data_IF_377960115241
#
_entry.id   IF_377960115241
#
_cell.length_a   1.000
_cell.length_b   1.000
_cell.length_c   1.000
_cell.angle_alpha   90.00
_cell.angle_beta   90.00
_cell.angle_gamma   90.00
#
_symmetry.space_group_name_H-M   'P 1'
#
loop_
_entity.id
_entity.type
_entity.pdbx_description
1 polymer ?
#
# COMPACT_ATOMS: atom_id res chain seq x y z
N UNK A 1 -33.23 -21.04 -22.56
CA UNK A 1 -31.97 -21.61 -21.57
C UNK A 1 -31.03 -21.10 -21.79
N UNK A 2 -29.91 -20.37 -20.57
CA UNK A 2 -29.27 -19.17 -20.62
C UNK A 2 -29.56 -18.44 -19.11
N UNK A 3 -28.82 -19.09 -17.94
CA UNK A 3 -28.96 -18.38 -16.47
C UNK A 3 -27.90 -17.24 -16.54
N UNK A 4 -28.66 -16.28 -16.52
CA UNK A 4 -27.36 -14.54 -15.95
C UNK A 4 -27.78 -14.73 -14.33
N UNK A 5 -26.84 -15.37 -13.40
CA UNK A 5 -26.53 -14.94 -12.19
C UNK A 5 -27.13 -14.17 -11.65
N UNK A 6 -27.81 -14.36 -10.23
CA UNK A 6 -28.27 -12.91 -9.81
C UNK A 6 -27.34 -12.55 -8.37
N UNK A 7 -26.31 -11.66 -9.03
CA UNK A 7 -26.62 -10.99 -8.42
C UNK A 7 -27.23 -10.33 -7.24
N UNK A 8 -27.24 -10.45 -6.49
CA UNK A 8 -28.52 -10.28 -4.97
C UNK A 8 -28.09 -8.91 -4.68
N UNK A 9 -28.61 -7.37 -5.63
CA UNK A 9 -28.89 -6.47 -5.36
C UNK A 9 -29.90 -6.80 -4.01
N UNK A 10 -29.32 -6.16 -2.49
CA UNK A 10 -30.06 -6.23 -1.57
C UNK A 10 -30.49 -4.83 -1.92
N UNK A 11 -32.05 -5.15 -2.38
CA UNK A 11 -33.01 -3.42 -2.76
C UNK A 11 -33.19 -3.41 -1.40
N UNK A 12 -33.05 -2.41 -0.97
CA UNK A 12 -33.46 -0.99 -0.08
C UNK A 12 -34.71 -1.41 0.24
N UNK A 13 -35.41 -1.93 0.99
CA UNK A 13 -36.65 -2.36 1.63
C UNK A 13 -37.27 -0.86 1.39
N UNK A 14 -38.79 -1.06 1.26
CA UNK A 14 -39.16 0.29 0.86
C UNK A 14 -39.67 1.48 2.66
N UNK A 15 -39.36 0.58 3.20
CA UNK A 15 -39.25 1.19 4.47
C UNK A 15 -37.82 2.23 5.28
N UNK A 16 -36.82 1.26 4.48
CA UNK A 16 -35.50 1.75 5.06
C UNK A 16 -35.48 3.17 3.95
N UNK A 17 -36.13 3.24 2.59
CA UNK A 17 -36.10 3.90 1.42
C UNK A 17 -36.89 5.75 2.04
N UNK A 18 -37.87 4.84 2.85
CA UNK A 18 -39.38 6.45 3.67
C UNK A 18 -38.12 6.70 4.54
N UNK A 19 -36.77 6.00 5.40
CA UNK A 19 -36.69 6.58 6.82
C UNK A 19 -35.53 7.01 5.98
N UNK A 20 -34.97 7.27 5.11
CA UNK A 20 -33.63 7.60 4.19
C UNK A 20 -33.99 9.01 3.90
N UNK A 21 -34.97 9.26 2.81
CA UNK A 21 -36.24 10.17 2.37
C UNK A 21 -36.60 11.15 3.41
N UNK A 22 -36.66 10.34 4.94
CA UNK A 22 -37.30 11.56 6.06
C UNK A 22 -35.96 12.19 6.55
N UNK A 23 -35.13 11.70 6.46
CA UNK A 23 -34.19 12.21 7.09
C UNK A 23 -33.22 13.45 6.42
N UNK A 24 -33.39 13.25 5.19
CA UNK A 24 -32.92 14.10 3.70
C UNK A 24 -33.95 15.43 3.51
N UNK A 25 -35.14 15.17 3.88
CA UNK A 25 -36.30 16.14 4.07
C UNK A 25 -35.93 16.68 5.12
N UNK A 26 -35.84 16.46 6.52
CA UNK A 26 -35.96 17.08 7.75
C UNK A 26 -34.72 18.38 7.64
N UNK A 27 -33.36 18.08 6.67
CA UNK A 27 -32.30 19.36 6.87
C UNK A 27 -31.35 19.13 5.70
N UNK A 28 -32.22 19.47 4.68
CA UNK A 28 -31.10 19.61 3.34
C UNK A 28 -29.92 20.38 3.25
N UNK A 29 -29.45 21.31 4.26
CA UNK A 29 -28.73 22.19 4.41
C UNK A 29 -27.43 21.14 4.71
N UNK A 30 -27.77 19.85 6.10
CA UNK A 30 -26.75 18.72 6.51
C UNK A 30 -26.54 17.88 5.88
N UNK A 31 -27.54 17.90 4.55
CA UNK A 31 -27.58 16.64 3.89
C UNK A 31 -26.27 17.18 2.79
N UNK A 32 -26.62 18.19 2.09
CA UNK A 32 -25.42 19.02 1.31
C UNK A 32 -24.10 19.01 2.32
N UNK A 33 -24.02 19.27 3.22
CA UNK A 33 -22.29 19.43 4.00
C UNK A 33 -21.87 17.69 4.29
N UNK A 34 -23.00 17.04 4.58
CA UNK A 34 -22.24 15.49 4.35
C UNK A 34 -22.20 15.09 3.49
N UNK A 35 -22.52 14.83 1.88
CA UNK A 35 -22.13 14.65 0.58
C UNK A 35 -20.84 15.82 0.28
N UNK A 36 -20.47 16.81 0.44
CA UNK A 36 -19.57 17.63 0.30
C UNK A 36 -18.52 16.75 1.18
N UNK A 37 -18.36 16.61 2.41
CA UNK A 37 -17.24 16.00 3.67
C UNK A 37 -17.26 14.55 2.95
N UNK A 38 -18.04 14.12 2.76
CA UNK A 38 -18.09 12.52 2.11
C UNK A 38 -16.88 12.45 0.04
N UNK A 39 -17.47 13.55 -0.27
CA UNK A 39 -17.01 13.94 -1.54
C UNK A 39 -15.11 14.19 -1.34
N UNK A 40 -15.19 15.31 -0.30
CA UNK A 40 -13.58 15.94 0.23
C UNK A 40 -12.81 14.48 0.89
N UNK A 41 -13.00 13.46 1.97
CA UNK A 41 -12.40 12.22 2.06
C UNK A 41 -12.11 11.26 1.30
N UNK A 42 -13.03 11.31 -0.02
CA UNK A 42 -12.59 9.78 -0.86
C UNK A 42 -11.38 10.81 -1.70
N UNK A 43 -10.92 11.98 -1.53
CA UNK A 43 -9.57 12.82 -2.16
C UNK A 43 -8.57 12.57 -1.44
N UNK A 44 -8.44 11.72 -0.27
CA UNK A 44 -7.54 11.85 0.70
C UNK A 44 -7.07 10.46 0.59
N UNK A 45 -7.67 9.51 -0.08
CA UNK A 45 -6.92 8.21 -0.01
C UNK A 45 -6.30 8.19 -1.54
N UNK A 46 -6.24 9.10 -2.60
CA UNK A 46 -5.71 9.08 -3.85
C UNK A 46 -4.65 9.57 -4.01
N UNK A 47 -4.26 10.54 -2.69
CA UNK A 47 -2.66 11.14 -2.45
C UNK A 47 -1.72 10.35 -1.76
N UNK A 48 -1.04 9.16 -2.31
CA UNK A 48 -0.24 8.08 -1.40
C UNK A 48 0.70 9.27 -0.55
N UNK A 49 0.61 9.37 0.72
CA UNK A 49 1.11 10.30 1.20
C UNK A 49 2.81 9.96 0.83
N UNK A 50 3.33 10.93 0.74
CA UNK A 50 4.98 11.12 0.96
C UNK A 50 5.50 10.74 2.05
N UNK A 51 6.07 9.31 1.88
CA UNK A 51 5.99 8.10 3.28
C UNK A 51 7.36 9.37 4.21
N UNK A 52 6.60 9.65 5.78
CA UNK A 52 7.44 10.06 6.30
C UNK A 52 8.91 8.92 6.39
N UNK A 53 9.74 9.37 6.41
CA UNK A 53 11.07 8.78 6.10
C UNK A 53 10.96 7.44 7.27
N UNK A 54 10.47 6.19 6.50
CA UNK A 54 10.60 5.28 7.67
C UNK A 54 11.75 4.39 7.54
N UNK A 55 11.57 3.37 8.58
CA UNK A 55 12.67 2.23 8.57
C UNK A 55 13.45 2.04 6.85
N UNK A 56 12.07 1.39 6.54
CA UNK A 56 12.89 1.18 4.90
C UNK A 56 13.45 2.20 3.98
N UNK A 57 13.38 3.64 4.05
CA UNK A 57 14.11 5.00 3.56
C UNK A 57 15.36 4.82 3.97
N UNK A 58 15.60 4.92 5.68
CA UNK A 58 16.59 4.99 6.14
C UNK A 58 17.52 3.56 6.02
N UNK A 59 17.33 2.34 5.90
CA UNK A 59 18.04 1.26 5.59
C UNK A 59 18.10 1.17 3.65
N UNK A 60 17.33 2.33 2.72
CA UNK A 60 18.03 2.38 1.54
C UNK A 60 18.50 3.45 1.39
N UNK A 61 18.45 4.52 2.28
CA UNK A 61 20.10 5.23 2.02
C UNK A 61 21.50 4.56 2.68
N UNK A 62 21.52 3.90 3.50
CA UNK A 62 22.64 2.91 3.88
C UNK A 62 22.28 1.97 2.89
N UNK A 63 21.79 1.16 2.15
CA UNK A 63 22.27 0.07 1.13
C UNK A 63 22.14 0.70 -0.54
N UNK A 64 21.74 1.77 -0.36
CA UNK A 64 22.09 2.14 -2.10
C UNK A 64 22.14 3.79 -1.59
N UNK A 65 22.24 4.57 -1.04
CA UNK A 65 22.41 5.92 -1.04
C UNK A 65 21.22 6.45 -1.51
N UNK A 66 19.28 5.38 -0.96
CA UNK A 66 18.06 5.65 -1.33
C UNK A 66 18.03 6.14 -2.84
N UNK A 67 18.65 5.37 -3.34
CA UNK A 67 18.15 4.75 -4.89
C UNK A 67 17.36 3.45 -5.41
N UNK A 68 16.07 3.79 -5.16
CA UNK A 68 15.39 2.33 -5.56
C UNK A 68 15.54 1.80 -6.84
N UNK A 69 16.13 2.53 -7.99
CA UNK A 69 16.36 1.92 -9.04
C UNK A 69 17.35 2.02 -9.22
N UNK A 70 18.22 1.42 -8.41
CA UNK A 70 19.51 0.91 -8.52
C UNK A 70 20.26 -0.34 -9.23
N UNK A 71 20.84 -0.61 -10.17
CA UNK A 71 21.33 -1.63 -10.59
C UNK A 71 22.59 -1.71 -10.92
N UNK A 72 23.66 -1.79 -10.60
CA UNK A 72 25.58 -1.36 -10.83
C UNK A 72 25.78 -2.81 -10.91
N UNK A 73 25.20 -4.11 -11.08
CA UNK A 73 25.86 -5.37 -11.81
C UNK A 73 26.41 -6.06 -10.77
N UNK A 74 26.41 -5.40 -9.55
CA UNK A 74 26.92 -6.40 -8.17
C UNK A 74 26.01 -7.53 -7.68
N UNK A 75 25.15 -7.75 -7.77
CA UNK A 75 24.37 -8.79 -8.09
C UNK A 75 23.19 -8.46 -7.12
N UNK A 76 23.04 -7.36 -6.45
CA UNK A 76 21.84 -6.93 -5.58
C UNK A 76 21.24 -6.03 -6.70
N UNK A 77 20.00 -5.67 -6.35
CA UNK A 77 18.76 -4.53 -6.59
C UNK A 77 17.99 -3.65 -6.13
N UNK A 78 17.87 -2.49 -6.18
CA UNK A 78 16.88 -1.64 -5.85
C UNK A 78 17.12 -0.93 -4.38
N UNK A 79 16.47 -0.20 -3.91
CA UNK A 79 16.87 0.56 -2.43
C UNK A 79 17.27 0.06 -1.67
N UNK A 80 16.94 -1.30 -1.12
CA UNK A 80 17.26 -2.18 0.24
C UNK A 80 18.18 -3.26 -0.26
N UNK A 81 18.71 -3.07 -1.82
CA UNK A 81 19.51 -3.97 -2.21
C UNK A 81 19.28 -5.50 -2.17
N UNK A 82 17.96 -5.80 -2.70
CA UNK A 82 17.59 -6.85 -2.63
C UNK A 82 18.42 -8.04 -3.44
N UNK A 83 18.92 -9.41 -2.85
CA UNK A 83 19.35 -10.26 -3.97
C UNK A 83 18.52 -10.71 -4.63
N UNK A 84 18.59 -11.36 -6.02
CA UNK A 84 17.16 -12.02 -6.82
C UNK A 84 16.72 -13.30 -6.17
N UNK A 85 17.30 -14.13 -5.78
CA UNK A 85 16.84 -15.08 -4.83
C UNK A 85 15.76 -15.14 -3.46
N UNK A 86 16.26 -13.85 -2.95
CA UNK A 86 15.25 -13.45 -1.87
C UNK A 86 14.40 -12.72 -2.01
N UNK A 87 14.70 -12.05 -2.98
CA UNK A 87 13.05 -11.17 -4.01
C UNK A 87 12.07 -12.24 -4.65
N UNK A 88 12.31 -13.19 -4.96
CA UNK A 88 11.55 -14.55 -5.66
C UNK A 88 11.03 -15.49 -4.53
N UNK A 89 11.89 -15.42 -3.80
CA UNK A 89 11.46 -15.77 -2.12
C UNK A 89 10.03 -15.39 -1.51
N UNK A 90 9.89 -14.45 -1.48
CA UNK A 90 8.95 -13.07 -1.12
C UNK A 90 8.00 -13.09 -2.31
N UNK A 91 8.01 -13.74 -3.26
CA UNK A 91 6.97 -13.72 -4.88
C UNK A 91 7.03 -12.43 -5.28
N UNK A 92 7.99 -11.96 -5.24
CA UNK A 92 8.47 -10.90 -6.19
C UNK A 92 8.78 -11.29 -7.30
N UNK A 93 8.23 -10.57 -8.40
CA UNK A 93 8.59 -10.89 -10.28
C UNK A 93 9.38 -10.21 -10.75
N UNK A 94 9.90 -10.54 -11.60
CA UNK A 94 10.98 -9.77 -12.62
C UNK A 94 12.71 -9.72 -11.65
N UNK A 95 12.85 -8.23 -12.08
CA UNK A 95 13.72 -7.53 -10.82
C UNK A 95 13.09 -6.56 -9.58
N UNK A 96 13.96 -6.42 -8.58
CA UNK A 96 13.84 -5.14 -7.23
C UNK A 96 13.92 -3.67 -8.08
N UNK A 97 14.82 -3.56 -9.09
CA UNK A 97 15.00 -2.53 -9.47
C UNK A 97 13.64 -1.80 -10.60
N UNK A 98 13.37 -2.98 -11.17
CA UNK A 98 12.39 -2.36 -12.05
C UNK A 98 11.17 -2.42 -11.49
N UNK A 99 10.29 -2.73 -10.33
CA UNK A 99 9.57 -2.15 -9.14
C UNK A 99 9.67 -1.53 -8.45
N UNK A 100 8.17 -0.10 -8.70
CA UNK A 100 8.14 0.25 -7.72
C UNK A 100 8.71 0.75 -5.80
N UNK A 101 8.90 1.83 -5.69
CA UNK A 101 9.49 2.14 -4.16
C UNK A 101 8.69 1.01 -3.25
N UNK A 102 7.14 1.07 -3.41
CA UNK A 102 6.23 0.29 -2.98
C UNK A 102 6.29 -0.98 -2.60
N UNK A 103 5.93 -1.58 -3.62
CA UNK A 103 6.14 -3.00 -4.24
C UNK A 103 7.79 -3.29 -3.29
N UNK A 104 8.75 -2.76 -3.78
CA UNK A 104 10.31 -3.78 -2.88
C UNK A 104 9.98 -3.16 -1.66
N UNK A 105 9.46 -2.07 -1.05
CA UNK A 105 9.15 -1.82 0.42
C UNK A 105 8.42 -3.25 1.12
N UNK A 106 7.12 -3.43 0.34
CA UNK A 106 5.85 -4.55 0.70
C UNK A 106 7.01 -6.10 0.49
N UNK A 107 7.89 -6.19 -0.23
CA UNK A 107 8.83 -7.82 -0.18
C UNK A 107 9.92 -7.68 0.80
N UNK A 108 10.20 -6.50 0.97
CA UNK A 108 11.07 -6.23 2.65
C UNK A 108 10.46 -6.69 3.90
N UNK A 109 9.20 -6.38 3.95
CA UNK A 109 8.52 -6.91 5.18
C UNK A 109 8.19 -8.08 5.17
N UNK A 110 7.52 -8.83 4.01
CA UNK A 110 7.43 -10.12 3.85
C UNK A 110 8.98 -10.49 4.24
N UNK A 111 9.90 -10.20 3.97
CA UNK A 111 11.16 -11.09 4.24
C UNK A 111 11.73 -10.71 5.58
N UNK A 112 11.80 -9.57 6.19
CA UNK A 112 11.57 -9.66 7.64
C UNK A 112 10.82 -10.02 8.60
N UNK A 113 9.34 -10.75 7.99
CA UNK A 113 9.09 -11.31 9.10
C UNK A 113 9.40 -13.03 8.98
N UNK A 114 9.64 -13.26 7.64
CA UNK A 114 10.71 -14.62 7.67
C UNK A 114 11.90 -15.04 8.26
N UNK A 115 13.23 -13.72 7.63
CA UNK A 115 14.57 -14.11 8.27
C UNK A 115 14.72 -12.92 9.20
N UNK A 116 14.13 -11.46 9.66
CA UNK A 116 14.14 -11.06 10.96
C UNK A 116 15.07 -9.90 9.89
N UNK A 117 15.84 -8.68 11.12
CA UNK A 117 16.77 -7.50 10.42
C UNK A 117 18.08 -8.64 9.62
N UNK A 118 18.23 -9.95 10.09
CA UNK A 118 19.45 -10.49 9.46
C UNK A 118 19.73 -10.46 7.82
N UNK A 119 18.16 -9.95 7.32
CA UNK A 119 18.33 -10.00 5.79
C UNK A 119 19.23 -8.95 5.40
N UNK A 120 19.78 -7.72 6.39
CA UNK A 120 20.44 -6.57 5.95
C UNK A 120 21.56 -6.37 6.72
N UNK A 121 22.30 -7.22 7.79
CA UNK A 121 23.34 -6.76 8.60
C UNK A 121 24.30 -5.79 9.00
N UNK A 122 24.70 -5.18 8.13
CA UNK A 122 25.18 -4.33 7.81
C UNK A 122 24.59 -2.65 8.41
N UNK A 123 23.60 -2.28 7.74
CA UNK A 123 22.60 -1.44 7.71
C UNK A 123 21.75 -1.53 8.97
N UNK A 124 21.24 -2.69 9.22
CA UNK A 124 20.45 -2.97 10.01
C UNK A 124 20.96 -2.58 11.63
N UNK A 125 22.05 -3.12 11.65
CA UNK A 125 22.85 -2.96 13.11
C UNK A 125 23.21 -1.17 13.19
N UNK A 126 23.62 -1.04 11.95
CA UNK A 126 23.95 0.70 12.11
C UNK A 126 22.47 1.79 12.73
N UNK A 127 21.56 1.48 12.02
CA UNK A 127 20.45 1.51 12.22
C UNK A 127 19.70 1.43 13.77
N UNK A 128 20.29 0.57 14.20
CA UNK A 128 19.68 -0.34 15.69
C UNK A 128 18.49 -1.42 15.46
N UNK A 129 18.05 -1.46 14.01
CA UNK A 129 17.28 -2.50 14.35
C UNK A 129 17.73 -4.17 14.42
N UNK A 130 16.59 -4.74 15.12
CA UNK A 130 17.16 -5.73 15.30
C UNK A 130 15.46 -6.89 15.57
#
# INVERSE_FOLDING_TARGET
>A
MGALGALSLVACTPEEVQVWQAWHAADPAAAEAFADNYAAQQQQTAAAPEPARGVWDRLAECESGGNWSINTGNGYYGGVQFSLSSWRAVGGSGYPHQNSRAEQIKRAEMLLDLQGWGAWPSCSRQLGLR
#
